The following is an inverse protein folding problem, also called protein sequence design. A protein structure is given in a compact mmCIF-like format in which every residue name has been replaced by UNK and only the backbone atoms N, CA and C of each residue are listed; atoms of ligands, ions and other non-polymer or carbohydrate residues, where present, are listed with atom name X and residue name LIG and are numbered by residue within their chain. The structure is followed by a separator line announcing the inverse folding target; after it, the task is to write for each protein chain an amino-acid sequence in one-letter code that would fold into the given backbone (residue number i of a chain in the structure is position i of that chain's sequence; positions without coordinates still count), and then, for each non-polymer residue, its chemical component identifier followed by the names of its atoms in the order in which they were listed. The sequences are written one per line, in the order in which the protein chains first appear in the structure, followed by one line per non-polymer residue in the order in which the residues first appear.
data_IF_921462043393
#
_entry.id   IF_921462043393
#
_cell.length_a   1.000
_cell.length_b   1.000
_cell.length_c   1.000
_cell.angle_alpha   90.00
_cell.angle_beta   90.00
_cell.angle_gamma   90.00
#
_symmetry.space_group_name_H-M   'P 1'
#
loop_
_entity.id
_entity.type
_entity.pdbx_description
1 polymer ?
#
# COMPACT_ATOMS: atom_id res chain seq x y z
N UNK A 1 -14.67 60.35 -30.60
CA UNK A 1 -16.58 59.37 -31.30
C UNK A 1 -15.81 58.23 -31.54
N UNK A 2 -16.01 57.09 -31.65
CA UNK A 2 -16.80 56.25 -31.88
C UNK A 2 -16.70 56.20 -33.04
N UNK A 3 -16.66 55.17 -34.12
CA UNK A 3 -17.21 54.08 -34.49
C UNK A 3 -16.31 52.86 -35.55
N UNK A 4 -16.18 51.83 -34.60
CA UNK A 4 -15.51 50.56 -35.50
C UNK A 4 -16.61 49.95 -36.11
N UNK A 5 -15.91 49.47 -37.34
CA UNK A 5 -16.95 48.65 -38.50
C UNK A 5 -16.56 47.26 -38.19
N UNK A 6 -17.59 46.61 -37.81
CA UNK A 6 -17.94 45.66 -37.49
C UNK A 6 -18.26 44.46 -38.39
N UNK A 7 -17.89 43.52 -39.20
CA UNK A 7 -18.19 42.63 -40.14
C UNK A 7 -18.86 41.49 -39.50
N UNK A 8 -20.18 41.96 -40.06
CA UNK A 8 -20.70 40.59 -40.13
C UNK A 8 -20.69 39.59 -40.92
N UNK A 9 -20.08 38.32 -40.42
CA UNK A 9 -20.00 37.00 -42.30
C UNK A 9 -20.67 35.84 -40.94
N UNK A 10 -22.15 35.34 -41.73
CA UNK A 10 -23.20 34.69 -41.44
C UNK A 10 -22.19 33.35 -41.50
N UNK A 11 -22.10 32.41 -40.55
CA UNK A 11 -21.67 30.65 -40.57
C UNK A 11 -22.66 29.87 -40.70
N UNK A 12 -23.29 29.22 -41.28
CA UNK A 12 -24.87 28.52 -41.40
C UNK A 12 -24.09 27.23 -41.17
N UNK A 13 -24.51 26.68 -39.90
CA UNK A 13 -24.65 25.12 -39.22
C UNK A 13 -25.10 24.08 -40.00
N UNK A 14 -24.12 23.28 -39.97
CA UNK A 14 -24.31 22.15 -40.26
C UNK A 14 -24.32 20.64 -39.34
N UNK A 15 -24.58 19.60 -39.70
CA UNK A 15 -24.56 18.52 -39.10
C UNK A 15 -22.93 18.40 -38.72
N UNK A 16 -22.47 17.93 -37.45
CA UNK A 16 -21.44 17.09 -37.27
C UNK A 16 -20.57 18.07 -36.15
N UNK A 17 -20.03 16.98 -35.28
CA UNK A 17 -18.78 17.45 -34.03
C UNK A 17 -18.53 18.89 -33.56
N UNK A 18 -18.35 18.89 -32.11
CA UNK A 18 -18.07 19.39 -31.13
C UNK A 18 -16.63 18.95 -31.17
N UNK A 19 -15.80 19.07 -31.70
CA UNK A 19 -14.02 19.20 -31.54
C UNK A 19 -13.78 19.71 -30.54
N UNK A 20 -13.42 19.26 -29.72
CA UNK A 20 -13.01 20.35 -28.47
C UNK A 20 -11.41 20.04 -28.63
N UNK A 21 -10.97 20.68 -29.41
CA UNK A 21 -9.85 20.78 -29.58
C UNK A 21 -8.80 21.38 -28.29
N UNK A 22 -8.21 20.55 -27.71
CA UNK A 22 -7.05 20.50 -26.36
C UNK A 22 -6.23 21.82 -27.44
N UNK A 23 -6.04 23.23 -26.96
CA UNK A 23 -5.69 24.08 -27.27
C UNK A 23 -4.60 23.85 -26.40
N UNK A 24 -3.19 23.38 -26.64
CA UNK A 24 -2.12 23.58 -25.54
C UNK A 24 -1.52 24.95 -25.35
N UNK A 25 -1.63 25.02 -23.55
CA UNK A 25 -1.31 26.35 -23.65
C UNK A 25 0.10 26.80 -23.99
N UNK A 26 0.82 27.26 -24.60
CA UNK A 26 2.40 27.31 -24.51
C UNK A 26 3.07 28.26 -23.48
N UNK A 27 2.66 27.83 -22.37
CA UNK A 27 2.82 28.58 -20.66
C UNK A 27 4.65 28.20 -20.74
N UNK A 28 5.71 28.74 -21.24
CA UNK A 28 6.88 28.81 -19.99
C UNK A 28 6.99 29.12 -19.06
N UNK A 29 7.50 28.25 -18.67
CA UNK A 29 7.29 27.78 -16.88
C UNK A 29 8.35 28.87 -16.72
N UNK A 30 8.58 29.99 -15.55
CA UNK A 30 9.32 31.03 -14.95
C UNK A 30 10.10 29.89 -14.63
N UNK A 31 11.76 30.57 -14.79
CA UNK A 31 12.91 30.19 -13.59
C UNK A 31 12.58 29.72 -12.45
N UNK A 32 11.69 31.12 -11.91
CA UNK A 32 11.70 30.61 -10.57
C UNK A 32 10.75 29.50 -9.55
N UNK A 33 9.82 29.37 -10.67
CA UNK A 33 9.11 28.14 -10.59
C UNK A 33 10.11 26.42 -10.25
N UNK A 34 10.52 26.43 -11.70
CA UNK A 34 11.49 25.67 -12.14
C UNK A 34 12.74 25.76 -11.14
N UNK A 35 12.80 26.12 -10.23
CA UNK A 35 13.86 26.75 -9.09
C UNK A 35 13.43 26.41 -7.45
N UNK A 36 12.07 26.49 -7.51
CA UNK A 36 11.34 26.53 -6.18
C UNK A 36 10.89 24.99 -6.41
N UNK A 37 10.46 24.11 -7.42
CA UNK A 37 10.88 22.77 -7.81
C UNK A 37 11.55 21.89 -7.16
N UNK A 38 12.55 22.43 -7.78
CA UNK A 38 14.03 21.83 -8.07
C UNK A 38 14.37 21.53 -6.27
N UNK A 39 14.01 22.70 -5.66
CA UNK A 39 14.54 23.09 -3.98
C UNK A 39 13.27 22.59 -2.91
N UNK A 40 12.17 22.31 -3.85
CA UNK A 40 11.43 21.33 -2.72
C UNK A 40 11.78 19.79 -2.82
N UNK A 41 12.02 19.52 -4.59
CA UNK A 41 12.67 18.13 -4.81
C UNK A 41 14.05 17.75 -3.68
N UNK A 42 15.15 18.76 -3.69
CA UNK A 42 16.05 18.52 -3.10
C UNK A 42 15.47 18.48 -0.93
N UNK A 43 14.45 19.22 -0.75
CA UNK A 43 14.41 18.71 0.31
C UNK A 43 13.51 18.04 1.07
N UNK A 44 12.70 17.55 0.10
CA UNK A 44 12.29 16.38 -0.10
C UNK A 44 13.47 15.35 -0.37
N UNK A 45 14.12 15.13 -0.79
CA UNK A 45 15.43 13.97 -0.77
C UNK A 45 16.30 14.01 0.12
N UNK A 46 16.85 15.16 0.94
CA UNK A 46 17.25 15.45 1.76
C UNK A 46 16.70 15.01 3.15
N UNK A 47 15.50 14.98 3.23
CA UNK A 47 14.23 14.43 4.36
C UNK A 47 14.39 13.00 4.52
N UNK A 48 14.42 12.70 3.54
CA UNK A 48 14.19 11.27 3.25
C UNK A 48 15.55 10.44 3.59
N UNK A 49 16.73 11.16 2.82
CA UNK A 49 18.23 10.55 3.47
C UNK A 49 18.76 10.56 5.33
N UNK A 50 18.07 11.61 5.56
CA UNK A 50 18.26 12.09 6.86
C UNK A 50 17.48 10.87 7.84
N UNK A 51 16.18 10.59 7.58
CA UNK A 51 15.35 9.46 8.16
C UNK A 51 15.78 8.18 7.57
N UNK A 52 16.55 7.50 6.47
CA UNK A 52 16.97 6.53 6.08
C UNK A 52 18.04 6.41 7.22
N UNK A 53 19.16 7.41 7.15
CA UNK A 53 20.57 6.97 8.11
C UNK A 53 20.00 7.19 9.38
N UNK A 54 18.75 7.60 10.10
CA UNK A 54 18.26 7.18 11.39
C UNK A 54 17.63 5.84 11.48
N UNK A 55 17.40 5.01 10.10
CA UNK A 55 16.78 3.50 10.46
C UNK A 55 17.42 2.85 11.48
N UNK A 56 17.26 1.50 12.28
CA UNK A 56 17.85 0.63 12.99
C UNK A 56 18.91 -0.11 11.83
N UNK A 57 20.06 -0.79 12.14
CA UNK A 57 20.14 -1.98 11.17
C UNK A 57 20.07 -2.74 10.93
N UNK A 58 19.52 -3.20 9.19
CA UNK A 58 18.50 -4.59 9.29
C UNK A 58 19.29 -5.80 9.66
N UNK A 59 19.06 -6.49 10.62
CA UNK A 59 19.77 -7.89 11.37
C UNK A 59 19.22 -8.74 10.48
N UNK A 60 20.20 -9.93 10.25
CA UNK A 60 20.79 -10.89 9.78
C UNK A 60 20.12 -12.53 10.78
N UNK A 61 20.16 -13.70 10.23
CA UNK A 61 19.73 -14.45 10.47
C UNK A 61 20.94 -15.40 11.88
N UNK A 62 21.78 -14.38 11.60
CA UNK A 62 22.73 -14.72 12.97
C UNK A 62 22.59 -13.58 14.30
N UNK A 63 21.59 -13.06 14.14
CA UNK A 63 21.01 -12.00 15.34
C UNK A 63 20.49 -13.20 16.32
N UNK A 64 20.18 -12.96 17.59
CA UNK A 64 19.32 -13.37 18.64
C UNK A 64 17.78 -13.51 18.27
N UNK A 65 16.90 -15.01 18.17
CA UNK A 65 15.82 -14.98 17.41
C UNK A 65 14.61 -13.92 18.39
N UNK A 66 14.46 -13.16 19.59
CA UNK A 66 13.88 -12.65 20.45
C UNK A 66 14.26 -11.03 19.26
N UNK A 67 14.89 -10.52 18.20
CA UNK A 67 15.14 -9.62 17.79
C UNK A 67 14.82 -9.81 16.61
N UNK A 68 14.00 -8.52 15.48
CA UNK A 68 13.25 -8.45 14.29
C UNK A 68 14.69 -8.31 13.55
N UNK A 69 14.45 -9.69 12.95
CA UNK A 69 15.53 -10.53 11.80
C UNK A 69 15.17 -9.90 10.18
N UNK A 70 15.35 -8.91 9.56
CA UNK A 70 15.36 -8.24 8.48
C UNK A 70 15.49 -9.41 7.28
N UNK A 71 16.16 -10.17 7.43
CA UNK A 71 16.98 -11.16 6.48
C UNK A 71 15.39 -12.21 6.10
N UNK A 72 14.82 -12.43 7.01
CA UNK A 72 13.36 -12.96 6.86
C UNK A 72 12.47 -12.16 6.60
N UNK A 73 12.39 -11.35 6.73
CA UNK A 73 10.94 -10.17 6.48
C UNK A 73 11.47 -10.36 4.63
N UNK A 74 12.34 -10.13 4.34
CA UNK A 74 12.77 -9.59 2.77
C UNK A 74 12.40 -11.00 2.20
N UNK A 75 12.89 -12.09 2.80
CA UNK A 75 12.44 -13.71 2.09
C UNK A 75 11.05 -13.95 1.58
N UNK A 76 10.35 -12.84 3.01
CA UNK A 76 8.65 -13.13 3.00
C UNK A 76 8.74 -12.25 1.84
N UNK A 77 8.83 -10.95 1.67
CA UNK A 77 8.30 -10.21 0.41
C UNK A 77 8.70 -10.53 -0.79
N UNK A 78 10.22 -10.96 -0.94
CA UNK A 78 10.35 -11.69 -2.57
C UNK A 78 9.89 -12.74 -2.55
N UNK A 79 9.57 -13.81 -1.61
CA UNK A 79 8.66 -14.84 -2.09
C UNK A 79 7.07 -14.74 -2.90
N UNK A 80 6.50 -13.73 -2.13
CA UNK A 80 4.78 -12.88 -2.45
C UNK A 80 5.48 -12.06 -3.36
N UNK A 81 6.00 -11.97 -3.97
CA UNK A 81 6.54 -10.34 -4.90
C UNK A 81 7.02 -11.14 -6.31
N UNK A 82 7.83 -12.36 -6.43
CA UNK A 82 7.72 -13.51 -7.08
C UNK A 82 6.84 -14.33 -7.88
N UNK A 83 5.60 -13.97 -7.61
CA UNK A 83 4.19 -14.09 -7.86
C UNK A 83 4.41 -13.40 -9.28
N UNK A 84 4.67 -12.03 -9.33
CA UNK A 84 4.25 -11.61 -10.27
C UNK A 84 2.97 -9.86 -10.02
N UNK A 85 2.54 -9.64 -10.93
CA UNK A 85 1.00 -8.86 -10.68
C UNK A 85 0.10 -9.74 -9.88
N UNK A 86 -0.19 -9.38 -8.71
CA UNK A 86 -1.35 -9.60 -8.07
C UNK A 86 -2.66 -8.31 -8.02
N UNK A 87 -3.34 -8.40 -9.67
CA UNK A 87 -4.51 -7.55 -9.46
C UNK A 87 -5.92 -8.29 -8.74
N UNK A 88 -6.41 -7.47 -8.18
CA UNK A 88 -7.42 -8.17 -7.90
C UNK A 88 -8.39 -9.19 -8.73
N UNK A 89 -9.07 -10.31 -8.37
CA UNK A 89 -9.85 -11.24 -9.30
C UNK A 89 -9.11 -12.25 -10.09
N UNK A 90 -7.31 -12.02 -10.13
CA UNK A 90 -6.48 -12.71 -10.67
C UNK A 90 -6.08 -14.12 -10.12
N UNK A 91 -5.64 -14.92 -10.74
CA UNK A 91 -5.09 -16.42 -10.07
C UNK A 91 -4.31 -16.06 -8.87
N UNK A 92 -3.26 -14.85 -9.33
CA UNK A 92 -2.00 -14.36 -8.94
C UNK A 92 -2.02 -14.04 -7.28
N UNK A 93 -3.31 -13.34 -7.42
CA UNK A 93 -4.15 -12.86 -6.19
C UNK A 93 -5.26 -13.70 -5.29
N UNK A 94 -5.73 -14.54 -6.09
CA UNK A 94 -6.71 -15.13 -4.84
C UNK A 94 -6.63 -16.19 -4.92
N UNK A 95 -5.59 -16.97 -5.03
CA UNK A 95 -5.23 -18.17 -4.82
C UNK A 95 -3.65 -18.42 -4.31
N UNK A 96 -2.47 -17.53 -5.19
CA UNK A 96 -1.31 -17.83 -5.08
C UNK A 96 -0.42 -17.20 -3.58
N UNK A 97 -1.58 -16.07 -3.84
CA UNK A 97 -0.68 -14.69 -2.74
C UNK A 97 -1.23 -15.38 -1.35
N UNK A 98 -2.65 -15.71 -1.29
CA UNK A 98 -3.64 -16.12 -0.14
C UNK A 98 -2.91 -17.37 0.38
N UNK A 99 -2.27 -18.44 -0.85
CA UNK A 99 -1.76 -19.33 -0.45
C UNK A 99 -0.48 -19.55 0.24
N UNK A 100 0.39 -18.39 -0.16
CA UNK A 100 1.66 -18.32 0.79
C UNK A 100 1.14 -17.32 1.55
N UNK A 101 0.68 -16.42 2.13
CA UNK A 101 0.66 -15.85 3.72
C UNK A 101 0.07 -16.69 4.58
N UNK A 102 -1.23 -17.65 4.27
CA UNK A 102 -1.92 -18.90 4.93
C UNK A 102 -0.25 -19.87 5.51
N UNK A 103 0.30 -20.23 4.23
CA UNK A 103 1.90 -21.32 4.65
C UNK A 103 2.56 -20.54 5.60
N UNK A 104 2.77 -19.39 5.35
CA UNK A 104 4.08 -18.53 6.56
C UNK A 104 2.74 -18.19 7.75
N UNK A 105 1.80 -18.45 7.99
CA UNK A 105 1.58 -17.73 9.28
C UNK A 105 0.72 -19.70 9.63
N UNK A 106 1.01 -20.50 9.23
CA UNK A 106 1.10 -22.01 9.81
C UNK A 106 2.14 -22.36 10.30
N UNK A 107 3.74 -21.98 9.61
CA UNK A 107 4.52 -22.22 9.85
C UNK A 107 4.57 -21.56 11.30
N UNK A 108 4.40 -20.03 11.21
CA UNK A 108 4.73 -19.42 12.79
C UNK A 108 3.94 -20.28 13.56
N UNK A 109 2.54 -20.11 13.69
CA UNK A 109 1.74 -20.78 14.52
C UNK A 109 2.16 -22.74 15.16
N UNK A 110 2.76 -23.27 14.38
CA UNK A 110 3.79 -24.52 14.55
C UNK A 110 5.27 -24.27 15.31
N UNK A 111 5.61 -23.03 15.09
CA UNK A 111 6.68 -22.76 15.57
C UNK A 111 6.56 -21.99 17.34
N UNK A 112 5.17 -21.05 17.65
CA UNK A 112 4.87 -20.98 18.23
C UNK A 112 4.83 -21.40 19.51
N UNK A 113 5.54 -20.45 20.55
CA UNK A 113 6.03 -21.29 22.11
C UNK A 113 4.62 -21.36 22.83
N UNK A 114 4.62 -22.64 23.76
CA UNK A 114 3.52 -23.05 23.97
C UNK A 114 2.44 -21.66 25.32
N UNK A 115 3.37 -20.88 25.37
CA UNK A 115 2.87 -19.57 26.10
C UNK A 115 1.82 -18.87 25.40
N UNK A 116 2.42 -18.76 23.56
CA UNK A 116 1.66 -18.37 22.98
C UNK A 116 0.34 -18.78 21.99
N UNK A 117 -0.78 -18.23 21.65
CA UNK A 117 -1.82 -19.08 20.55
C UNK A 117 -2.04 -18.15 19.48
N UNK A 118 -1.42 -18.84 18.53
CA UNK A 118 -1.83 -17.73 17.25
C UNK A 118 -2.25 -18.64 16.33
N UNK A 119 -3.56 -18.12 16.16
CA UNK A 119 -4.93 -18.50 15.39
C UNK A 119 -5.02 -17.12 13.95
N UNK A 120 -5.62 -18.10 12.70
CA UNK A 120 -5.82 -17.60 11.25
C UNK A 120 -6.89 -17.88 10.65
N UNK A 121 -7.43 -16.55 10.40
CA UNK A 121 -8.88 -16.95 9.72
C UNK A 121 -8.89 -16.09 8.12
N UNK A 122 -9.11 -16.84 7.16
CA UNK A 122 -9.74 -16.55 5.40
C UNK A 122 -10.99 -15.97 5.56
N UNK A 123 -11.20 -14.50 5.42
CA UNK A 123 -12.86 -13.99 5.51
C UNK A 123 -12.74 -13.41 3.53
N UNK A 124 -13.84 -13.82 3.49
CA UNK A 124 -14.29 -12.88 1.33
C UNK A 124 -15.03 -11.95 1.98
N UNK A 125 -15.29 -11.22 1.31
CA UNK A 125 -16.56 -9.68 1.32
C UNK A 125 -16.81 -9.07 -0.13
N UNK A 126 -18.02 -9.02 -0.30
CA UNK A 126 -18.32 -8.33 -1.36
C UNK A 126 -19.39 -6.98 -1.12
N UNK A 127 -19.02 -6.09 -1.74
CA UNK A 127 -19.41 -5.32 -1.76
C UNK A 127 -19.75 -3.78 -3.08
N UNK A 128 -20.00 -2.68 -2.93
CA UNK A 128 -20.40 -1.98 -3.84
C UNK A 128 -20.73 -0.70 -3.15
N UNK A 129 -19.88 0.58 -3.78
CA UNK A 129 -20.12 2.34 -3.53
C UNK A 129 -19.57 3.19 -4.43
N UNK A 130 -20.91 3.95 -3.92
CA UNK A 130 -20.20 5.03 -5.34
C UNK A 130 -19.20 6.28 -5.11
N UNK A 131 -18.24 6.36 -6.01
CA UNK A 131 -17.21 7.27 -5.95
C UNK A 131 -17.85 8.47 -6.71
N UNK A 132 -18.16 9.53 -6.13
CA UNK A 132 -18.15 10.86 -6.12
C UNK A 132 -17.40 11.82 -7.19
N UNK A 133 -16.24 10.96 -7.09
CA UNK A 133 -15.69 11.57 -8.30
C UNK A 133 -15.19 10.96 -9.66
N UNK A 134 -14.98 11.72 -10.70
CA UNK A 134 -14.64 10.80 -12.37
C UNK A 134 -16.17 10.47 -12.42
N UNK A 135 -17.19 11.32 -12.40
CA UNK A 135 -18.03 11.97 -13.21
C UNK A 135 -19.07 10.68 -12.48
N UNK A 136 -19.07 10.35 -11.46
CA UNK A 136 -19.98 9.11 -10.36
C UNK A 136 -19.73 7.80 -10.92
N UNK A 137 -18.58 6.88 -10.57
CA UNK A 137 -18.36 5.93 -11.01
C UNK A 137 -18.32 5.21 -9.57
N UNK A 138 -19.32 3.61 -9.94
CA UNK A 138 -19.29 2.84 -8.92
C UNK A 138 -18.49 1.67 -8.82
N UNK A 139 -17.68 1.98 -7.49
CA UNK A 139 -17.11 0.72 -6.99
C UNK A 139 -17.59 -0.26 -6.72
N UNK A 140 -17.33 -1.83 -7.36
CA UNK A 140 -18.25 -2.58 -6.81
C UNK A 140 -16.71 -3.53 -6.93
N UNK A 141 -16.62 -4.66 -5.44
CA UNK A 141 -15.57 -5.47 -5.28
C UNK A 141 -16.92 -7.14 -4.84
N UNK A 142 -16.01 -7.86 -5.70
CA UNK A 142 -16.38 -9.54 -5.41
C UNK A 142 -15.65 -9.96 -4.71
N UNK A 143 -15.87 -10.80 -3.65
CA UNK A 143 -15.34 -11.98 -3.21
C UNK A 143 -14.08 -11.41 -2.87
N UNK A 144 -13.45 -10.57 -1.83
CA UNK A 144 -12.41 -9.93 -2.08
C UNK A 144 -11.40 -10.42 -0.65
N UNK A 145 -10.91 -11.80 -0.50
CA UNK A 145 -10.12 -12.03 0.71
C UNK A 145 -9.05 -11.44 1.40
N UNK A 146 -9.29 -11.36 2.54
CA UNK A 146 -8.33 -11.17 3.26
C UNK A 146 -7.91 -12.42 4.83
N UNK A 147 -6.48 -12.32 4.55
CA UNK A 147 -6.02 -13.10 5.62
C UNK A 147 -5.52 -12.62 6.94
N UNK A 148 -6.73 -13.03 8.11
CA UNK A 148 -6.83 -12.20 9.24
C UNK A 148 -5.78 -13.24 10.21
N UNK A 149 -4.69 -12.54 11.14
CA UNK A 149 -4.06 -13.29 11.95
C UNK A 149 -4.24 -12.21 13.61
N UNK A 150 -4.63 -13.35 14.55
CA UNK A 150 -4.26 -13.24 16.37
C UNK A 150 -3.62 -14.07 17.07
N UNK A 151 -2.46 -13.16 17.06
CA UNK A 151 -1.45 -13.78 18.50
C UNK A 151 -2.08 -13.07 19.72
N UNK A 152 -1.84 -14.07 20.87
CA UNK A 152 -2.12 -13.52 22.22
C UNK A 152 -1.40 -14.82 23.20
N UNK A 153 -1.24 -14.43 24.73
CA UNK A 153 -1.48 -15.27 25.16
C UNK A 153 -1.58 -16.39 25.95
N UNK A 154 -1.18 -17.61 25.81
CA UNK A 154 -1.99 -18.81 26.55
C UNK A 154 -2.25 -18.19 28.11
N UNK A 155 -3.15 -18.37 28.58
CA UNK A 155 -3.62 -18.44 29.97
C UNK A 155 -3.79 -16.80 30.81
N UNK A 156 -4.22 -15.84 29.67
CA UNK A 156 -4.12 -14.35 29.91
C UNK A 156 -5.77 -14.11 30.61
N UNK A 157 -5.69 -14.04 31.81
CA UNK A 157 -6.76 -13.67 32.22
C UNK A 157 -7.08 -12.69 31.69
N UNK A 158 -8.83 -12.39 31.63
CA UNK A 158 -9.18 -11.43 31.19
C UNK A 158 -9.30 -10.33 32.49
N UNK A 159 -8.70 -9.41 31.88
CA UNK A 159 -7.92 -8.38 32.74
C UNK A 159 -8.98 -7.15 31.78
N UNK A 160 -9.96 -6.27 32.36
CA UNK A 160 -10.46 -5.43 32.37
C UNK A 160 -10.03 -4.49 31.17
N UNK A 161 -8.77 -4.53 31.43
CA UNK A 161 -7.27 -3.34 30.43
C UNK A 161 -6.99 -4.12 29.59
N UNK A 162 -7.77 -5.11 28.52
CA UNK A 162 -6.95 -5.30 26.99
C UNK A 162 -7.00 -4.23 25.93
N UNK A 163 -5.70 -4.33 25.86
CA UNK A 163 -5.39 -3.36 25.33
C UNK A 163 -4.81 -4.26 23.35
N UNK A 164 -5.45 -4.03 22.75
CA UNK A 164 -4.97 -4.42 21.06
C UNK A 164 -4.51 -3.74 20.26
N UNK A 165 -3.27 -4.11 19.70
CA UNK A 165 -2.38 -3.12 18.11
C UNK A 165 -3.02 -4.44 17.26
N UNK A 166 -3.87 -2.99 15.92
CA UNK A 166 -4.21 -4.11 14.68
C UNK A 166 -2.85 -3.04 13.62
N UNK A 167 -1.98 -4.47 13.19
CA UNK A 167 -1.18 -4.73 11.89
C UNK A 167 -1.83 -4.34 10.59
N UNK A 168 -2.38 -3.77 9.78
CA UNK A 168 -2.61 -3.64 8.61
C UNK A 168 -2.17 -3.70 7.52
N UNK A 169 -1.66 -4.30 6.08
CA UNK A 169 -1.27 -4.25 4.66
C UNK A 169 -2.23 -4.78 3.83
N UNK A 170 -1.87 -4.33 2.53
CA UNK A 170 -3.14 -5.34 1.46
C UNK A 170 -2.07 -5.94 0.46
N UNK A 171 -1.80 -7.15 0.26
CA UNK A 171 -1.37 -7.97 -0.85
C UNK A 171 -1.30 -7.67 -2.45
N UNK A 172 -2.38 -6.86 -2.73
CA UNK A 172 -2.94 -6.95 -3.96
C UNK A 172 -2.46 -5.91 -4.83
N UNK A 173 -1.83 -5.62 -5.95
CA UNK A 173 -1.25 -5.11 -6.88
C UNK A 173 -2.17 -4.43 -7.94
N UNK A 174 -1.70 -2.81 -8.05
CA UNK A 174 -2.25 -2.57 -9.65
C UNK A 174 -1.64 -3.17 -10.61
N UNK A 175 -2.26 -2.94 -11.64
CA UNK A 175 -2.03 -3.55 -13.28
C UNK A 175 -0.59 -2.92 -13.19
N UNK A 176 0.03 -3.85 -14.05
CA UNK A 176 1.74 -3.89 -14.32
C UNK A 176 2.82 -3.41 -13.21
N UNK A 177 2.53 -3.83 -11.72
CA UNK A 177 3.58 -3.77 -10.63
C UNK A 177 3.55 -5.04 -10.01
N UNK A 178 4.61 -5.12 -9.83
CA UNK A 178 4.99 -6.21 -9.08
C UNK A 178 4.28 -6.52 -7.77
N UNK A 179 4.57 -5.08 -7.41
CA UNK A 179 4.38 -4.96 -5.92
C UNK A 179 5.57 -5.00 -4.71
N UNK A 180 6.34 -4.57 -5.37
CA UNK A 180 8.01 -4.72 -5.04
C UNK A 180 8.60 -2.74 -5.12
N UNK A 181 8.43 -2.39 -3.79
CA UNK A 181 8.32 -0.66 -3.44
C UNK A 181 10.09 -0.43 -3.49
N UNK A 182 10.65 0.31 -4.69
CA UNK A 182 11.91 0.79 -4.23
C UNK A 182 11.42 2.11 -5.46
N UNK A 183 10.95 3.20 -4.68
CA UNK A 183 10.86 4.37 -5.80
C UNK A 183 10.26 5.00 -6.61
N UNK A 184 8.87 4.60 -6.99
CA UNK A 184 8.59 6.13 -7.79
C UNK A 184 6.71 5.93 -7.08
N UNK A 185 6.44 7.70 -7.45
CA UNK A 185 4.86 8.07 -6.90
C UNK A 185 3.95 7.34 -7.61
N UNK A 186 3.63 6.27 -7.64
CA UNK A 186 2.90 5.60 -8.98
C UNK A 186 2.57 4.45 -8.47
N UNK A 187 3.47 3.38 -8.17
CA UNK A 187 3.10 1.54 -7.67
C UNK A 187 2.71 1.56 -6.17
N UNK A 188 1.72 2.42 -5.66
CA UNK A 188 1.26 2.48 -4.58
C UNK A 188 0.96 0.99 -3.78
N UNK A 189 1.61 0.67 -3.19
CA UNK A 189 1.27 0.14 -1.95
C UNK A 189 1.39 -1.54 -1.59
N UNK A 190 1.83 -2.40 -2.00
CA UNK A 190 1.93 -3.67 -1.58
C UNK A 190 2.93 -4.03 -0.69
N UNK A 191 2.71 -3.38 0.37
CA UNK A 191 3.76 -3.93 1.84
C UNK A 191 2.97 -4.58 2.36
N UNK A 192 3.50 -6.27 2.48
CA UNK A 192 3.22 -6.99 3.28
C UNK A 192 3.63 -6.95 4.22
N UNK A 193 3.27 -6.36 5.81
CA UNK A 193 3.78 -6.41 6.86
C UNK A 193 2.59 -7.12 7.76
N UNK A 194 3.65 -8.87 8.04
CA UNK A 194 2.56 -9.60 8.90
C UNK A 194 2.32 -9.09 10.18
N UNK A 195 0.92 -9.54 11.06
CA UNK A 195 0.34 -9.25 11.89
C UNK A 195 1.46 -10.08 13.01
N UNK A 196 2.42 -9.58 13.90
CA UNK A 196 2.87 -9.80 14.94
C UNK A 196 2.96 -9.16 16.14
N UNK A 197 2.75 -9.71 16.93
CA UNK A 197 2.63 -9.04 18.40
C UNK A 197 3.37 -9.82 19.21
N UNK A 198 4.59 -9.47 20.07
CA UNK A 198 4.87 -9.08 21.11
C UNK A 198 5.26 -8.14 22.06
N UNK A 199 4.96 -8.38 22.92
CA UNK A 199 5.38 -7.65 24.20
C UNK A 199 5.24 -8.16 26.09
N UNK A 200 6.33 -9.16 25.90
CA UNK A 200 6.27 -9.49 27.50
C UNK A 200 7.50 -8.24 27.83
N UNK A 201 7.22 -7.41 28.97
CA UNK A 201 8.44 -7.05 29.36
C UNK A 201 8.56 -7.62 30.99
N UNK A 202 9.62 -8.29 30.44
CA UNK A 202 10.61 -8.92 31.82
C UNK A 202 11.37 -7.57 32.28
N UNK A 203 10.34 -7.31 33.07
CA UNK A 203 10.98 -6.40 34.27
C UNK A 203 11.45 -7.40 35.49
N UNK A 204 12.89 -7.60 35.48
CA UNK A 204 13.80 -7.80 36.47
C UNK A 204 12.99 -8.14 38.00
N UNK A 205 12.81 -9.22 38.41
CA UNK A 205 12.22 -9.35 39.90
C UNK A 205 13.25 -10.95 40.14
N UNK A 206 14.42 -10.42 40.41
CA UNK A 206 14.89 -11.12 41.85
C UNK A 206 14.61 -9.99 42.62
#
# INVERSE_FOLDING_TARGET
MQITNKKKNANRMRHGEVVKENVFEDGVVPLRWLAAALAACGAALGVALLVDARLPAPLGRDAPPDRFIAEIAHEHLVNLTSIGPRVAGSYENEVLAVRVLVEAVRRIAAQASPHNVVEFDVFSASGAFSLTFLDGMSNMYRDVQSVVVRARGAGGRASPARSALLLNCHFDTVPDSPGESPHTAAAAHSGALFVIRYRYRIVHAI
#
